data_IF_316105755236
#
_entry.id   IF_316105755236
#
_cell.length_a   1.000
_cell.length_b   1.000
_cell.length_c   1.000
_cell.angle_alpha   90.00
_cell.angle_beta   90.00
_cell.angle_gamma   90.00
#
_symmetry.space_group_name_H-M   'P 1'
#
loop_
_entity.id
_entity.type
_entity.pdbx_description
1 polymer ?
#
# COMPACT_ATOMS: atom_id res chain seq x y z
N UNK A 1 14.81 1.06 48.44
CA UNK A 1 13.68 -0.09 48.95
C UNK A 1 13.11 0.66 47.49
N UNK A 2 12.34 -0.40 47.17
CA UNK A 2 12.35 -2.05 46.63
C UNK A 2 12.85 -2.31 45.14
N UNK A 3 13.49 -3.24 45.19
CA UNK A 3 13.75 -4.16 44.02
C UNK A 3 12.38 -5.00 44.05
N UNK A 4 11.98 -4.80 42.84
CA UNK A 4 10.90 -5.65 42.06
C UNK A 4 10.77 -6.94 41.12
N UNK A 5 11.45 -7.87 41.77
CA UNK A 5 11.09 -9.75 40.65
C UNK A 5 10.54 -9.92 39.90
N UNK A 6 10.87 -10.82 38.91
CA UNK A 6 10.83 -11.61 37.91
C UNK A 6 8.89 -11.92 37.80
N UNK A 7 9.25 -12.15 36.27
CA UNK A 7 8.22 -13.03 35.69
C UNK A 7 8.25 -13.25 34.43
N UNK A 8 9.33 -14.40 33.90
CA UNK A 8 9.36 -15.28 33.59
C UNK A 8 8.18 -15.77 32.75
N UNK A 9 7.55 -15.95 31.68
CA UNK A 9 6.38 -16.67 30.99
C UNK A 9 6.70 -17.56 29.95
N UNK A 10 7.57 -18.74 30.02
CA UNK A 10 7.69 -19.41 29.02
C UNK A 10 6.51 -19.89 28.42
N UNK A 11 6.30 -19.88 27.27
CA UNK A 11 4.98 -20.83 26.85
C UNK A 11 5.35 -21.72 25.49
N UNK A 12 5.16 -22.47 26.22
CA UNK A 12 5.28 -23.70 24.96
C UNK A 12 4.08 -24.03 24.00
N UNK A 13 3.97 -23.83 22.79
CA UNK A 13 3.53 -24.64 21.77
C UNK A 13 3.53 -25.66 21.27
N UNK A 14 2.63 -26.62 21.33
CA UNK A 14 2.99 -27.77 20.81
C UNK A 14 2.68 -28.11 19.32
N UNK A 15 3.68 -28.81 18.87
CA UNK A 15 3.68 -29.44 17.71
C UNK A 15 2.67 -30.53 17.09
N UNK A 16 1.55 -29.65 16.36
CA UNK A 16 0.88 -31.10 15.81
C UNK A 16 1.31 -30.90 14.16
N UNK A 17 1.83 -32.02 14.06
CA UNK A 17 2.13 -33.07 12.43
C UNK A 17 0.72 -33.65 11.68
N UNK A 18 0.59 -33.47 10.68
CA UNK A 18 -0.34 -33.98 9.80
C UNK A 18 0.89 -34.77 8.54
N UNK A 19 0.98 -36.06 8.86
CA UNK A 19 1.76 -36.42 7.86
C UNK A 19 0.81 -36.71 6.20
N UNK A 20 0.50 -36.93 5.30
CA UNK A 20 -0.67 -37.53 4.53
C UNK A 20 0.55 -37.59 3.56
N UNK A 21 0.10 -39.61 2.67
CA UNK A 21 0.80 -39.96 1.93
C UNK A 21 0.72 -39.56 0.34
N UNK A 22 1.69 -40.09 -0.37
CA UNK A 22 1.51 -39.68 -2.04
C UNK A 22 0.87 -41.00 -2.47
N UNK A 23 0.03 -41.08 -3.46
CA UNK A 23 0.18 -42.22 -4.28
C UNK A 23 0.55 -41.75 -5.74
N UNK A 24 1.85 -41.73 -6.43
CA UNK A 24 2.00 -42.29 -8.02
C UNK A 24 1.51 -43.68 -7.98
N UNK A 25 1.46 -44.76 -9.48
CA UNK A 25 1.76 -44.23 -10.46
C UNK A 25 0.84 -44.48 -11.87
N UNK A 26 1.07 -43.88 -12.72
CA UNK A 26 0.21 -44.92 -13.82
C UNK A 26 0.86 -43.97 -15.54
N UNK A 27 1.29 -45.36 -15.98
CA UNK A 27 1.86 -44.35 -17.34
C UNK A 27 0.46 -44.73 -18.55
N UNK A 28 0.87 -44.26 -19.32
CA UNK A 28 1.10 -44.09 -21.13
C UNK A 28 0.12 -44.86 -21.93
N UNK A 29 -0.16 -44.79 -23.66
CA UNK A 29 0.73 -44.53 -24.28
C UNK A 29 -0.03 -43.77 -25.35
N UNK A 30 0.55 -42.95 -26.37
CA UNK A 30 0.69 -42.46 -27.14
C UNK A 30 -0.56 -41.58 -28.18
N UNK A 31 0.36 -40.40 -28.52
CA UNK A 31 -0.28 -38.99 -29.35
C UNK A 31 -0.90 -39.29 -30.51
N UNK A 32 -1.68 -39.07 -31.20
CA UNK A 32 -2.73 -38.77 -32.49
C UNK A 32 -2.52 -37.71 -32.87
N UNK A 33 -1.86 -37.66 -33.84
CA UNK A 33 -1.89 -36.44 -34.99
C UNK A 33 -2.85 -35.98 -35.78
N UNK A 34 -3.54 -35.02 -35.08
CA UNK A 34 -4.95 -33.67 -35.45
C UNK A 34 -3.35 -32.56 -35.99
N UNK A 35 -3.81 -32.68 -37.17
CA UNK A 35 -3.25 -31.47 -37.87
C UNK A 35 -2.98 -29.97 -37.49
N UNK A 36 -2.46 -29.01 -37.92
CA UNK A 36 -2.01 -27.67 -37.44
C UNK A 36 -3.17 -26.78 -38.22
N UNK A 37 -3.85 -25.92 -37.17
CA UNK A 37 -4.73 -24.63 -37.29
C UNK A 37 -3.99 -23.85 -37.21
N UNK A 38 -3.77 -22.89 -38.51
CA UNK A 38 -3.11 -21.40 -38.48
C UNK A 38 -3.77 -20.60 -37.49
N UNK A 39 -3.73 -20.36 -35.74
CA UNK A 39 -4.33 -19.29 -34.84
C UNK A 39 -2.95 -18.17 -34.37
N UNK A 40 -2.82 -17.46 -35.77
CA UNK A 40 -2.41 -16.58 -35.30
C UNK A 40 -2.68 -15.82 -33.82
N UNK A 41 -1.65 -16.87 -33.01
CA UNK A 41 -2.17 -15.95 -31.88
C UNK A 41 -1.05 -14.73 -31.57
N UNK A 42 -0.99 -13.69 -32.22
CA UNK A 42 -0.21 -12.46 -31.96
C UNK A 42 -0.58 -12.25 -30.21
N UNK A 43 1.11 -11.38 -30.03
CA UNK A 43 0.82 -10.93 -28.59
C UNK A 43 0.00 -9.75 -28.03
N UNK A 44 -0.94 -10.24 -27.31
CA UNK A 44 -2.02 -9.53 -27.25
C UNK A 44 -0.87 -8.10 -26.53
N UNK A 45 -1.15 -6.96 -26.96
CA UNK A 45 -0.36 -5.92 -26.73
C UNK A 45 -0.71 -5.97 -24.76
N UNK A 46 -0.30 -6.19 -23.95
CA UNK A 46 -0.62 -5.87 -22.32
C UNK A 46 -1.24 -4.32 -22.50
N UNK A 47 -2.29 -4.11 -22.03
CA UNK A 47 -2.76 -2.47 -22.02
C UNK A 47 -1.67 -1.66 -21.02
N UNK A 48 -1.08 -0.56 -22.13
CA UNK A 48 -0.57 0.62 -21.26
C UNK A 48 -0.64 0.87 -19.98
N UNK A 49 0.32 0.43 -18.88
CA UNK A 49 0.25 0.99 -17.90
C UNK A 49 0.15 2.62 -18.02
N UNK A 50 -1.09 2.97 -17.82
CA UNK A 50 -1.39 4.63 -18.11
C UNK A 50 0.06 4.89 -17.46
N UNK A 51 0.31 5.69 -17.92
CA UNK A 51 1.97 6.75 -17.62
C UNK A 51 1.09 7.78 -16.33
N UNK A 52 1.68 7.95 -15.28
CA UNK A 52 1.52 8.91 -14.56
C UNK A 52 0.84 10.01 -14.59
N UNK A 53 -0.24 10.56 -14.49
CA UNK A 53 -0.06 12.40 -14.88
C UNK A 53 1.09 12.97 -14.77
N UNK A 54 1.21 14.16 -15.71
CA UNK A 54 2.39 14.70 -15.87
C UNK A 54 2.97 15.56 -15.05
N UNK A 55 2.30 16.01 -14.08
CA UNK A 55 1.60 16.99 -12.62
C UNK A 55 2.13 16.08 -11.89
N UNK A 56 2.23 14.53 -11.49
CA UNK A 56 2.13 13.63 -10.44
C UNK A 56 3.91 13.43 -9.92
N UNK A 57 4.02 13.72 -8.81
CA UNK A 57 5.30 13.11 -8.38
C UNK A 57 4.93 11.74 -8.13
N UNK A 58 6.40 11.37 -8.35
CA UNK A 58 6.50 9.62 -9.05
C UNK A 58 6.91 8.97 -7.61
N UNK A 59 6.49 8.06 -6.90
CA UNK A 59 6.47 7.41 -5.44
C UNK A 59 7.45 6.31 -5.89
N UNK A 60 8.25 5.69 -4.84
CA UNK A 60 9.14 4.40 -5.16
C UNK A 60 8.51 3.60 -4.15
N UNK A 61 8.34 2.33 -4.80
CA UNK A 61 7.95 1.54 -3.65
C UNK A 61 8.91 0.73 -3.05
N UNK A 62 10.35 1.17 -3.09
CA UNK A 62 11.45 1.11 -2.24
C UNK A 62 11.46 0.91 -0.74
N UNK A 63 11.95 -0.57 -0.10
CA UNK A 63 11.96 -0.39 1.60
C UNK A 63 11.03 0.07 1.98
N UNK A 64 9.39 -0.93 1.91
CA UNK A 64 8.72 -1.08 3.01
C UNK A 64 8.64 -0.77 4.21
N UNK A 65 8.42 -0.54 5.43
CA UNK A 65 8.25 -0.19 6.62
C UNK A 65 7.33 -1.85 7.21
N UNK A 66 6.93 -1.74 6.57
CA UNK A 66 6.20 -3.49 6.76
C UNK A 66 5.26 -4.10 5.55
N UNK A 67 5.20 -5.48 6.30
CA UNK A 67 4.44 -5.92 4.73
C UNK A 67 2.88 -6.68 6.07
N UNK A 68 1.81 -6.05 5.10
CA UNK A 68 0.67 -7.00 5.81
C UNK A 68 -0.39 -7.62 5.22
N UNK A 69 -1.07 -8.73 5.96
CA UNK A 69 -1.96 -9.34 5.43
C UNK A 69 -3.51 -8.60 5.06
N UNK A 70 -3.59 -7.53 5.66
CA UNK A 70 -4.32 -6.36 5.74
C UNK A 70 -4.27 -5.39 6.33
N UNK A 71 -4.84 -4.38 5.60
CA UNK A 71 -4.80 -2.78 6.29
C UNK A 71 -5.25 -3.00 7.89
N UNK A 72 -4.60 -1.84 8.70
CA UNK A 72 -5.11 -2.09 10.38
C UNK A 72 -6.56 -1.61 10.66
N UNK A 73 -7.14 -2.02 11.72
CA UNK A 73 -8.63 -1.64 11.45
C UNK A 73 -8.86 0.26 12.01
N UNK A 74 -7.70 1.18 12.25
CA UNK A 74 -8.10 2.43 11.90
C UNK A 74 -7.88 3.01 10.70
N UNK A 75 -7.56 2.17 9.49
CA UNK A 75 -7.37 3.04 8.23
C UNK A 75 -9.00 2.16 7.61
N UNK A 76 -8.60 3.21 6.48
CA UNK A 76 -10.48 2.52 5.69
C UNK A 76 -9.24 2.99 4.40
N UNK A 77 -9.58 1.37 3.67
CA UNK A 77 -9.39 0.78 2.33
C UNK A 77 -10.07 1.64 1.25
N UNK A 78 -9.78 1.80 0.03
CA UNK A 78 -10.44 2.68 -0.87
C UNK A 78 -9.97 1.59 -2.17
N UNK A 79 -11.03 2.00 -3.33
CA UNK A 79 -10.71 0.71 -4.86
C UNK A 79 -9.74 -0.23 -4.65
N UNK A 80 -9.68 -0.99 -3.35
CA UNK A 80 -9.02 -2.03 -3.48
C UNK A 80 -7.54 -1.43 -3.44
N UNK A 81 -6.54 -0.43 -3.02
CA UNK A 81 -5.62 -0.20 -3.89
C UNK A 81 -4.85 0.83 -3.04
N UNK A 82 -5.72 1.27 -1.80
CA UNK A 82 -5.06 1.96 -1.02
C UNK A 82 -5.83 1.73 0.30
N UNK A 83 -5.08 2.21 1.31
CA UNK A 83 -5.57 2.59 2.97
C UNK A 83 -4.86 3.57 3.39
N UNK A 84 -5.61 4.61 3.61
CA UNK A 84 -5.23 5.78 4.84
C UNK A 84 -5.70 5.88 6.40
N UNK A 85 -5.25 6.00 7.19
CA UNK A 85 -6.19 6.25 8.78
C UNK A 85 -6.76 7.49 8.93
N UNK A 86 -8.04 6.92 9.16
CA UNK A 86 -9.31 8.03 9.05
C UNK A 86 -10.03 7.96 10.65
N UNK A 87 -9.57 6.81 11.15
CA UNK A 87 -10.49 6.31 12.41
C UNK A 87 -10.15 7.23 13.57
N UNK A 88 -8.89 8.11 13.95
CA UNK A 88 -8.75 8.89 14.74
C UNK A 88 -8.04 10.35 14.46
N UNK A 89 -7.88 11.32 14.73
CA UNK A 89 -7.32 12.82 14.77
C UNK A 89 -5.81 12.86 14.46
N UNK A 90 -5.14 12.57 13.39
CA UNK A 90 -3.22 12.56 12.99
C UNK A 90 -3.15 13.97 14.31
N UNK A 91 -2.02 13.72 14.84
CA UNK A 91 -1.39 14.74 15.53
C UNK A 91 -0.55 15.05 15.14
N UNK A 92 -0.78 16.63 14.84
CA UNK A 92 0.25 18.13 13.95
C UNK A 92 0.81 18.34 14.82
N UNK A 93 2.14 18.82 14.55
CA UNK A 93 3.52 20.03 14.66
C UNK A 93 3.78 20.62 13.63
N UNK A 94 4.66 21.55 14.33
CA UNK A 94 5.42 22.91 13.32
C UNK A 94 6.14 21.59 12.67
N UNK A 95 5.80 22.28 11.46
CA UNK A 95 6.66 21.19 9.70
C UNK A 95 8.27 22.56 9.80
N UNK A 96 9.14 22.20 8.97
CA UNK A 96 10.50 22.54 8.68
C UNK A 96 10.10 23.96 8.30
N UNK A 97 11.13 24.74 7.99
CA UNK A 97 10.88 26.19 7.35
C UNK A 97 11.22 26.17 5.61
N UNK A 98 11.22 24.76 5.35
CA UNK A 98 11.10 24.61 3.51
C UNK A 98 10.28 24.15 3.24
N UNK A 99 9.43 23.01 4.46
CA UNK A 99 8.19 22.50 3.94
C UNK A 99 7.16 24.00 3.09
N UNK A 100 5.93 23.12 2.18
CA UNK A 100 5.50 24.26 1.78
C UNK A 100 4.39 24.19 2.20
N UNK A 101 4.15 23.79 3.62
CA UNK A 101 3.08 24.36 4.80
C UNK A 101 3.71 23.77 6.11
N UNK A 102 2.83 24.74 7.39
CA UNK A 102 3.45 25.06 8.60
C UNK A 102 3.12 23.73 9.80
N UNK A 103 2.42 22.94 8.85
CA UNK A 103 2.02 21.82 9.91
C UNK A 103 2.39 20.69 9.05
N UNK A 104 3.04 19.70 10.44
CA UNK A 104 3.50 18.19 9.74
C UNK A 104 2.46 17.34 10.73
N UNK A 105 1.81 15.93 9.99
CA UNK A 105 1.39 15.14 10.56
C UNK A 105 1.91 13.74 10.08
N UNK A 106 2.76 13.02 10.90
CA UNK A 106 2.65 11.69 10.32
C UNK A 106 1.72 10.70 10.37
N UNK A 107 1.68 10.08 9.30
CA UNK A 107 0.52 8.94 9.39
C UNK A 107 1.39 7.93 7.96
N UNK A 108 0.78 6.40 8.45
CA UNK A 108 1.45 5.79 7.31
C UNK A 108 0.27 5.91 6.20
N UNK A 109 0.98 5.02 4.98
CA UNK A 109 0.39 5.01 3.50
C UNK A 109 0.46 3.50 3.15
N UNK A 110 -0.71 2.72 3.35
CA UNK A 110 -1.24 1.36 3.28
C UNK A 110 -1.21 0.82 1.37
N UNK A 111 -0.06 0.50 1.01
CA UNK A 111 -0.90 0.14 -1.02
C UNK A 111 -0.87 -1.48 -1.48
N UNK A 112 -1.65 -1.72 -1.82
CA UNK A 112 -1.89 -2.75 -2.25
C UNK A 112 -0.78 -3.38 -3.02
N UNK A 113 0.15 -4.05 -3.00
CA UNK A 113 1.30 -4.66 -3.99
C UNK A 113 0.19 -4.91 -5.74
N UNK A 114 1.27 -4.42 -6.65
CA UNK A 114 0.54 -4.10 -8.15
C UNK A 114 -0.66 -3.69 -8.08
N UNK A 115 -1.25 -2.61 -7.56
CA UNK A 115 -2.45 -1.90 -7.94
C UNK A 115 -2.06 -0.35 -7.84
N UNK A 116 -1.96 0.36 -8.96
CA UNK A 116 -1.73 1.90 -9.20
C UNK A 116 -2.42 2.20 -9.19
N UNK A 117 -1.93 3.52 -8.19
CA UNK A 117 -3.13 4.24 -8.11
C UNK A 117 -2.62 5.92 -8.11
N UNK A 118 -3.41 6.91 -7.63
CA UNK A 118 -3.06 8.41 -7.93
C UNK A 118 -3.75 9.02 -6.61
N UNK A 119 -3.10 9.70 -5.71
CA UNK A 119 -3.61 10.04 -4.69
C UNK A 119 -3.50 11.99 -4.94
N UNK A 120 -4.55 12.79 -5.03
CA UNK A 120 -4.86 14.26 -4.94
C UNK A 120 -5.29 14.62 -3.90
N UNK A 121 -4.20 15.72 -3.09
CA UNK A 121 -4.86 16.56 -1.95
C UNK A 121 -5.11 18.09 -2.20
N UNK A 122 -6.29 18.64 -2.03
CA UNK A 122 -5.84 20.47 -1.93
C UNK A 122 -4.66 20.96 -2.03
N UNK A 123 -4.51 22.22 -2.57
CA UNK A 123 -3.36 22.81 -2.45
C UNK A 123 -3.00 23.58 -1.39
N UNK A 124 -4.14 24.10 -0.03
CA UNK A 124 -3.52 23.84 1.36
C UNK A 124 -3.05 22.67 2.29
N UNK A 125 -2.19 21.57 1.40
CA UNK A 125 -2.23 20.34 1.59
C UNK A 125 -1.18 19.89 0.55
N UNK A 126 0.09 19.30 1.46
CA UNK A 126 0.93 18.39 0.24
C UNK A 126 1.08 17.20 1.24
N UNK A 127 1.49 16.03 0.43
CA UNK A 127 1.79 14.65 0.81
C UNK A 127 2.93 14.48 0.19
N UNK A 128 4.01 13.32 1.40
CA UNK A 128 4.84 12.50 1.38
C UNK A 128 4.77 11.12 1.26
N UNK A 129 5.36 10.20 1.02
CA UNK A 129 5.36 9.07 1.28
C UNK A 129 6.80 8.23 0.82
N UNK A 130 7.48 7.36 1.34
CA UNK A 130 8.97 7.08 1.19
C UNK A 130 9.69 6.90 2.20
N UNK A 131 10.75 5.87 2.40
CA UNK A 131 11.69 5.53 3.33
C UNK A 131 12.72 6.32 3.18
N UNK A 132 12.87 7.15 1.86
CA UNK A 132 14.41 8.12 1.92
C UNK A 132 13.48 9.14 1.90
N UNK A 133 12.80 9.86 2.43
CA UNK A 133 12.10 10.90 2.39
C UNK A 133 11.25 10.61 0.78
N UNK A 134 10.08 11.35 0.83
CA UNK A 134 9.33 11.14 -0.41
C UNK A 134 9.17 12.78 -0.49
N UNK A 135 9.20 12.83 -2.11
CA UNK A 135 9.14 14.69 -1.99
C UNK A 135 7.61 15.04 -1.88
N UNK A 136 7.18 16.61 -1.43
CA UNK A 136 6.11 16.91 -0.76
C UNK A 136 5.34 17.25 -2.35
N UNK A 137 4.27 16.75 -2.72
CA UNK A 137 3.32 17.05 -3.76
C UNK A 137 1.81 17.18 -3.33
N UNK A 138 1.54 17.49 -3.91
CA UNK A 138 -0.56 17.70 -4.19
C UNK A 138 -0.87 16.34 -4.54
N UNK A 139 -0.01 15.87 -5.76
CA UNK A 139 -0.09 15.06 -6.39
C UNK A 139 0.58 13.39 -6.37
N UNK A 140 0.17 12.56 -5.78
CA UNK A 140 1.52 11.40 -5.52
C UNK A 140 0.93 10.37 -6.50
N UNK A 141 1.33 10.19 -7.77
CA UNK A 141 1.52 8.66 -8.54
C UNK A 141 2.08 7.23 -8.02
N UNK A 142 1.66 6.43 -7.89
CA UNK A 142 2.53 5.04 -7.44
C UNK A 142 1.53 3.90 -8.69
N UNK A 143 3.28 3.13 -8.82
CA UNK A 143 2.97 2.86 -9.98
C UNK A 143 2.47 1.27 -9.82
N UNK A 144 2.17 1.17 -8.91
CA UNK A 144 1.69 -0.09 -8.38
C UNK A 144 3.02 -1.22 -7.75
N UNK A 145 3.01 -1.14 -7.30
CA UNK A 145 4.64 -1.77 -6.30
C UNK A 145 4.50 -3.31 -6.24
N UNK A 146 6.31 -3.63 -6.63
CA UNK A 146 5.91 -5.49 -6.77
C UNK A 146 5.75 -6.16 -5.39
N UNK A 147 5.30 -7.31 -4.99
CA UNK A 147 5.22 -8.18 -4.16
C UNK A 147 6.62 -7.91 -2.99
N UNK A 148 7.07 -7.90 -2.00
CA UNK A 148 7.72 -8.43 -1.16
C UNK A 148 7.71 -10.16 -1.18
N UNK A 149 8.47 -10.78 -1.57
CA UNK A 149 8.26 -12.36 -1.58
C UNK A 149 7.52 -13.10 -0.22
N UNK A 150 6.73 -14.00 -0.98
CA UNK A 150 6.24 -15.34 -0.60
C UNK A 150 4.54 -14.63 -0.50
N UNK A 151 4.43 -13.41 -0.57
CA UNK A 151 2.55 -13.51 -0.75
C UNK A 151 2.10 -12.63 -2.17
N UNK A 152 1.66 -13.47 -3.30
CA UNK A 152 0.76 -12.57 -4.20
C UNK A 152 0.75 -11.48 -4.33
N UNK A 153 -0.30 -11.32 -3.17
CA UNK A 153 -0.67 -9.20 -3.27
C UNK A 153 -0.96 -8.81 -1.94
N UNK A 154 0.37 -9.11 -1.25
CA UNK A 154 0.56 -8.30 0.30
C UNK A 154 0.09 -6.50 0.14
N UNK A 155 -0.13 -6.28 1.40
CA UNK A 155 -0.22 -4.94 1.70
C UNK A 155 1.01 -4.64 2.39
N UNK A 156 1.51 -3.55 1.74
CA UNK A 156 2.89 -3.11 2.15
C UNK A 156 2.48 -1.49 2.76
N UNK A 157 3.31 -1.10 4.25
CA UNK A 157 3.67 0.08 4.44
C UNK A 157 4.15 0.70 4.43
N UNK A 158 4.06 2.09 4.34
CA UNK A 158 5.35 3.54 4.01
C UNK A 158 5.19 4.33 4.91
N UNK A 159 6.25 5.21 5.23
CA UNK A 159 6.17 6.17 6.45
C UNK A 159 6.06 7.23 5.75
N UNK A 160 5.60 8.05 6.45
CA UNK A 160 5.46 9.42 5.47
C UNK A 160 3.63 10.26 6.24
N UNK A 161 3.35 10.89 5.42
CA UNK A 161 2.16 11.77 6.17
C UNK A 161 1.42 12.84 5.27
N UNK A 162 1.61 13.88 6.23
CA UNK A 162 0.48 15.58 5.40
C UNK A 162 1.00 16.51 5.87
N UNK A 163 1.77 17.53 5.02
CA UNK A 163 1.86 19.06 5.51
C UNK A 163 0.55 19.49 5.07
N UNK A 164 0.15 20.68 6.18
CA UNK A 164 -0.72 21.43 6.09
C UNK A 164 -0.97 23.16 6.10
N UNK A 165 -1.56 23.66 6.22
CA UNK A 165 -1.84 25.38 6.76
C UNK A 165 -2.12 25.61 7.78
N UNK A 166 -3.61 25.01 7.85
CA UNK A 166 -4.25 24.71 9.32
C UNK A 166 -4.55 23.33 9.74
N UNK A 167 -5.08 23.19 10.75
CA UNK A 167 -5.62 21.76 11.24
C UNK A 167 -6.95 21.26 10.46
N UNK A 168 -7.11 20.32 9.65
CA UNK A 168 -8.04 20.15 8.61
C UNK A 168 -8.70 18.95 8.50
N UNK A 169 -9.76 18.67 8.03
CA UNK A 169 -10.16 17.34 7.49
C UNK A 169 -9.56 17.71 6.02
N UNK A 170 -9.29 16.42 5.87
CA UNK A 170 -8.39 17.01 4.53
C UNK A 170 -9.11 15.67 3.58
N UNK A 171 -9.71 15.89 2.24
CA UNK A 171 -10.23 15.38 1.11
C UNK A 171 -9.20 15.32 0.29
N UNK A 172 -8.83 13.38 0.61
CA UNK A 172 -8.03 12.94 -0.37
C UNK A 172 -8.94 12.23 -1.54
N UNK A 173 -8.64 12.57 -2.87
CA UNK A 173 -9.51 12.36 -3.83
C UNK A 173 -8.25 10.60 -4.23
N UNK A 174 -8.67 9.85 -4.30
CA UNK A 174 -7.99 8.24 -4.76
C UNK A 174 -8.44 7.76 -6.31
N UNK A 175 -7.61 7.62 -7.33
CA UNK A 175 -8.22 7.67 -8.75
C UNK A 175 -7.36 6.20 -9.17
N UNK A 176 -7.69 5.37 -9.35
CA UNK A 176 -7.36 4.01 -9.78
C UNK A 176 -7.96 3.35 -10.99
N UNK A 177 -7.08 3.36 -12.11
CA UNK A 177 -7.65 3.55 -13.85
C UNK A 177 -9.11 4.81 -13.70
N UNK A 178 -10.13 4.03 -14.04
CA UNK A 178 -11.47 5.31 -14.58
C UNK A 178 -12.41 5.10 -13.15
N UNK A 179 -11.68 4.95 -11.84
CA UNK A 179 -12.32 4.49 -11.07
C UNK A 179 -12.08 5.60 -9.98
N UNK A 180 -12.66 6.34 -9.02
CA UNK A 180 -12.25 7.58 -8.59
C UNK A 180 -13.16 7.36 -7.04
N UNK A 181 -12.84 7.70 -5.87
CA UNK A 181 -13.23 7.92 -4.95
C UNK A 181 -12.24 9.40 -4.21
N UNK A 182 -13.07 9.49 -3.22
CA UNK A 182 -12.81 10.33 -2.07
C UNK A 182 -12.89 9.45 -0.67
N UNK A 183 -11.76 9.79 -0.06
CA UNK A 183 -11.31 9.78 1.20
C UNK A 183 -11.35 11.24 2.37
N UNK A 184 -11.87 11.19 3.52
CA UNK A 184 -11.52 12.12 4.49
C UNK A 184 -10.49 11.93 5.56
N UNK A 185 -9.50 12.72 5.90
CA UNK A 185 -8.36 12.14 6.69
C UNK A 185 -8.35 13.60 7.52
N UNK A 186 -8.70 13.03 8.65
CA UNK A 186 -8.49 13.70 10.19
C UNK A 186 -7.16 14.61 10.34
N UNK A 187 -6.51 15.67 9.89
CA UNK A 187 -5.20 15.97 10.43
C UNK A 187 -5.52 17.04 11.26
N UNK A 188 -5.21 17.00 12.50
CA UNK A 188 -4.95 17.74 13.49
C UNK A 188 -6.70 18.25 13.83
N UNK A 189 -7.50 17.77 12.71
CA UNK A 189 -8.75 18.11 13.26
C UNK A 189 -9.65 17.18 12.57
N UNK A 190 -10.88 16.54 13.82
CA UNK A 190 -11.62 15.85 13.25
C UNK A 190 -12.80 16.01 11.82
N UNK A 191 -12.64 14.84 11.19
CA UNK A 191 -13.68 14.72 10.16
C UNK A 191 -15.13 14.38 10.49
#
# INVERSE_FOLDING_TARGET
MRAGLVGLATVVFLLAGCSGDAPEPGGGPTPEPGRPTPGSGGPTPGTPTAAPPADASAFRCESPIDTLAAPPAAYTSVLDAVALATASVQQVTASGPDDPHPLWAKTGLVIRAGHPVVLTVPETAAIAWGTNGGRWTNRLAIPGCPPTAGDREPWMAYPGGFVVDEPACVPVEVSAGDRRATLRVPVGRAC
#
